data_IF_987028879682
#
_entry.id   IF_987028879682
#
_cell.length_a   1.000
_cell.length_b   1.000
_cell.length_c   1.000
_cell.angle_alpha   90.00
_cell.angle_beta   90.00
_cell.angle_gamma   90.00
#
_symmetry.space_group_name_H-M   'P 1'
#
loop_
_entity.id
_entity.type
_entity.pdbx_description
1 polymer ?
#
# COMPACT_ATOMS: atom_id res chain seq x y z
N UNK A 1 8.37 15.14 -18.98
CA UNK A 1 8.49 14.31 -18.10
C UNK A 1 8.46 15.41 -16.57
N UNK A 2 7.42 15.75 -16.30
CA UNK A 2 7.43 16.15 -15.03
C UNK A 2 7.13 15.61 -13.99
N UNK A 3 8.02 15.70 -12.79
CA UNK A 3 8.56 15.02 -11.79
C UNK A 3 7.48 16.21 -10.54
N UNK A 4 6.53 15.68 -9.89
CA UNK A 4 5.79 16.43 -9.04
C UNK A 4 6.38 15.82 -7.64
N UNK A 5 7.07 16.77 -6.80
CA UNK A 5 7.07 16.37 -5.43
C UNK A 5 6.46 16.36 -4.11
N UNK A 6 5.47 15.76 -3.91
CA UNK A 6 4.75 16.35 -2.74
C UNK A 6 5.64 16.22 -1.58
N UNK A 7 6.18 17.27 -1.00
CA UNK A 7 6.57 17.47 0.19
C UNK A 7 5.71 17.42 1.60
N UNK A 8 6.00 16.22 2.28
CA UNK A 8 5.04 16.59 3.56
C UNK A 8 6.17 17.37 4.68
N UNK A 9 5.57 18.74 4.53
CA UNK A 9 6.42 19.50 5.68
C UNK A 9 6.34 18.93 6.93
N UNK A 10 6.88 18.74 7.57
CA UNK A 10 7.39 19.29 8.81
C UNK A 10 6.95 20.21 9.53
N UNK A 11 6.42 21.08 10.27
CA UNK A 11 5.99 22.35 10.34
C UNK A 11 4.60 22.97 10.15
N UNK A 12 3.38 22.42 10.86
CA UNK A 12 2.31 22.90 10.97
C UNK A 12 0.96 22.74 12.35
N UNK A 13 1.71 23.33 12.78
CA UNK A 13 0.92 23.52 14.57
C UNK A 13 -0.66 23.20 14.18
N UNK A 14 -0.77 22.28 15.59
CA UNK A 14 -1.97 21.43 15.46
C UNK A 14 -3.43 22.23 15.60
N UNK A 15 -3.95 22.33 14.36
CA UNK A 15 -5.33 22.39 13.74
C UNK A 15 -5.80 21.33 14.23
N UNK A 16 -6.36 21.34 16.23
CA UNK A 16 -7.53 20.14 16.16
C UNK A 16 -8.63 20.36 15.46
N UNK A 17 -8.89 19.85 14.34
CA UNK A 17 -10.20 19.49 13.36
C UNK A 17 -10.35 18.32 14.54
N UNK A 18 -11.69 18.03 14.86
CA UNK A 18 -12.18 16.73 15.15
C UNK A 18 -12.29 15.73 14.50
N UNK A 19 -11.17 15.04 14.50
CA UNK A 19 -10.60 14.13 13.95
C UNK A 19 -11.91 13.13 14.62
N UNK A 20 -13.20 12.96 13.82
CA UNK A 20 -13.90 11.37 13.64
C UNK A 20 -13.24 10.97 13.01
N UNK A 21 -13.22 9.91 14.34
CA UNK A 21 -11.91 8.49 13.66
C UNK A 21 -12.61 7.69 12.83
N UNK A 22 -12.27 7.81 11.45
CA UNK A 22 -12.71 6.64 10.60
C UNK A 22 -12.74 5.32 11.10
N UNK A 23 -14.11 4.66 11.67
CA UNK A 23 -14.16 3.49 12.86
C UNK A 23 -14.27 2.15 11.13
N UNK A 24 -12.86 1.62 10.65
CA UNK A 24 -12.48 0.83 10.01
C UNK A 24 -13.24 -0.59 10.47
N UNK A 25 -14.22 -1.20 9.78
CA UNK A 25 -14.41 -2.33 10.62
C UNK A 25 -13.51 -3.14 11.08
N UNK A 26 -13.48 -4.06 12.16
CA UNK A 26 -12.60 -4.69 12.72
C UNK A 26 -11.58 -5.68 11.53
N UNK A 27 -9.85 -5.42 11.76
CA UNK A 27 -9.10 -6.11 10.84
C UNK A 27 -9.43 -8.19 10.80
N UNK A 28 -9.04 -8.45 10.63
CA UNK A 28 -9.37 -10.40 10.03
C UNK A 28 -8.46 -10.42 11.11
N UNK A 29 -8.96 -11.52 11.76
CA UNK A 29 -7.91 -12.41 12.72
C UNK A 29 -7.03 -13.25 12.10
N UNK A 30 -6.10 -13.39 11.66
CA UNK A 30 -5.27 -14.26 10.77
C UNK A 30 -4.44 -15.43 12.09
N UNK A 31 -4.53 -16.61 11.38
CA UNK A 31 -3.68 -17.44 12.28
C UNK A 31 -2.09 -17.47 12.18
N UNK A 32 -1.35 -17.11 12.75
CA UNK A 32 0.19 -16.84 12.49
C UNK A 32 0.55 -15.56 12.47
N UNK A 33 -0.26 -14.85 12.08
CA UNK A 33 -0.06 -12.86 11.62
C UNK A 33 -0.40 -12.58 13.03
N UNK A 34 -0.32 -11.07 13.05
CA UNK A 34 -0.81 -9.94 14.48
C UNK A 34 -0.86 -8.75 13.51
N UNK A 35 -2.26 -8.31 13.45
CA UNK A 35 -2.39 -7.22 13.25
C UNK A 35 -1.53 -5.92 13.64
N UNK A 36 -0.79 -5.02 12.93
CA UNK A 36 -0.56 -3.79 13.08
C UNK A 36 -0.77 -2.52 12.80
N UNK A 37 -1.50 -2.38 11.72
CA UNK A 37 -1.91 -1.21 11.20
C UNK A 37 -3.09 -1.09 9.86
N UNK A 38 -4.12 -0.54 10.04
CA UNK A 38 -5.13 -0.39 9.12
C UNK A 38 -5.01 1.46 8.58
N UNK A 39 -5.38 0.60 7.39
CA UNK A 39 -5.13 2.15 6.67
C UNK A 39 -6.41 1.89 5.35
N UNK A 40 -6.66 3.33 4.71
CA UNK A 40 -8.12 3.38 3.78
C UNK A 40 -8.62 2.35 3.44
N UNK A 41 -7.28 2.17 2.25
CA UNK A 41 -7.81 0.30 1.77
C UNK A 41 -6.95 -1.10 1.92
N UNK A 42 -5.87 -0.74 2.89
CA UNK A 42 -5.35 -2.03 3.40
C UNK A 42 -4.85 -2.48 4.96
N UNK A 43 -4.80 -3.53 4.68
CA UNK A 43 -3.91 -3.72 6.24
C UNK A 43 -3.04 -4.24 6.96
N UNK A 44 -2.43 -4.32 7.52
CA UNK A 44 -0.66 -5.14 7.46
C UNK A 44 -0.82 -5.80 8.77
N UNK A 45 -0.11 -6.72 8.57
CA UNK A 45 0.50 -8.34 9.47
C UNK A 45 1.82 -8.12 9.29
N UNK A 46 2.12 -8.64 10.81
CA UNK A 46 4.02 -8.90 10.74
C UNK A 46 3.59 -10.78 11.63
N UNK A 47 4.79 -11.22 11.43
CA UNK A 47 4.43 -12.70 11.93
C UNK A 47 4.12 -12.65 13.28
N UNK A 48 3.38 -13.25 13.63
CA UNK A 48 3.05 -13.80 15.39
C UNK A 48 3.89 -13.24 16.23
N UNK A 49 5.39 -14.29 16.35
CA UNK A 49 6.06 -14.27 16.71
C UNK A 49 7.20 -13.17 16.49
N UNK A 50 6.84 -12.46 15.98
CA UNK A 50 7.37 -11.41 16.11
C UNK A 50 7.75 -10.02 17.11
N UNK A 51 9.27 -10.23 17.73
CA UNK A 51 9.11 -8.86 18.76
C UNK A 51 9.06 -8.16 18.61
N UNK A 52 8.43 -6.94 19.46
CA UNK A 52 8.20 -5.92 19.28
C UNK A 52 9.57 -4.80 18.84
N UNK A 53 10.68 -4.84 19.65
CA UNK A 53 12.14 -4.07 18.95
C UNK A 53 12.94 -5.04 17.84
N UNK A 54 12.35 -5.82 16.76
CA UNK A 54 13.25 -6.17 15.88
C UNK A 54 12.12 -5.93 14.29
N UNK A 55 12.56 -5.50 13.33
CA UNK A 55 12.23 -5.23 12.27
C UNK A 55 11.70 -6.48 11.65
N UNK A 56 10.18 -7.10 11.44
CA UNK A 56 10.06 -7.95 10.65
C UNK A 56 10.95 -8.29 9.48
N UNK A 57 11.53 -9.62 9.01
CA UNK A 57 11.85 -9.61 7.50
C UNK A 57 10.56 -9.65 6.63
N UNK A 58 9.49 -10.19 6.86
CA UNK A 58 8.20 -9.77 5.63
C UNK A 58 7.21 -9.15 6.54
N UNK A 59 5.97 -8.67 5.58
CA UNK A 59 4.75 -7.88 6.23
C UNK A 59 3.72 -8.69 5.34
N UNK A 60 2.55 -9.30 6.06
CA UNK A 60 1.44 -9.73 4.94
C UNK A 60 0.81 -8.10 4.97
N UNK A 61 0.62 -7.80 3.61
CA UNK A 61 -0.30 -6.77 3.13
C UNK A 61 -2.09 -7.00 2.26
N UNK A 62 -2.73 -7.19 3.70
CA UNK A 62 -4.15 -7.19 3.40
C UNK A 62 -5.01 -6.02 2.41
N UNK A 63 -5.30 -6.51 1.01
CA UNK A 63 -5.87 -5.31 0.56
C UNK A 63 -7.72 -5.55 0.85
N UNK A 64 -8.08 -4.92 1.19
CA UNK A 64 -9.62 -4.55 1.33
C UNK A 64 -10.65 -4.33 0.28
N UNK A 65 -11.70 -4.53 0.27
CA UNK A 65 -12.81 -3.74 -0.78
C UNK A 65 -13.20 -2.50 -0.12
N UNK A 66 -12.27 -1.90 0.78
CA UNK A 66 -13.09 -0.82 1.05
C UNK A 66 -12.31 0.43 0.12
N UNK A 67 -13.56 1.68 0.30
CA UNK A 67 -13.15 2.53 -1.11
C UNK A 67 -13.16 4.06 -0.12
N UNK A 68 -11.74 4.71 -0.37
CA UNK A 68 -11.88 6.22 -0.02
C UNK A 68 -11.78 7.10 -0.70
N UNK A 69 -12.71 8.14 -0.11
CA UNK A 69 -12.84 9.44 -1.54
C UNK A 69 -12.70 10.62 -0.65
N UNK A 70 -11.84 12.14 -0.69
CA UNK A 70 -11.39 12.90 0.48
C UNK A 70 -11.14 12.28 1.56
N UNK A 71 -10.49 11.25 1.46
CA UNK A 71 -10.32 10.82 3.16
C UNK A 71 -11.30 10.26 4.02
N UNK A 72 -12.47 10.40 3.21
CA UNK A 72 -14.01 9.49 4.00
C UNK A 72 -13.46 8.42 3.38
N UNK A 73 -13.90 6.91 4.41
CA UNK A 73 -13.77 5.71 3.70
C UNK A 73 -15.37 5.50 3.48
N UNK A 74 -16.17 5.06 2.32
CA UNK A 74 -17.47 4.94 1.48
C UNK A 74 -17.51 3.70 1.92
N UNK A 75 -18.90 3.49 2.55
CA UNK A 75 -19.72 2.77 2.59
C UNK A 75 -21.50 2.36 1.43
N UNK A 76 -21.35 1.17 1.10
CA UNK A 76 -21.03 -0.47 1.14
C UNK A 76 -19.15 -0.29 0.39
N UNK A 77 -18.46 -1.25 1.07
CA UNK A 77 -17.17 -1.52 -0.07
C UNK A 77 -17.44 -2.32 -1.11
N UNK A 78 -16.29 -1.84 -2.19
CA UNK A 78 -16.52 -2.81 -3.76
C UNK A 78 -16.40 -4.35 -3.78
N UNK A 79 -17.35 -5.18 -3.30
CA UNK A 79 -16.50 -6.46 -3.83
C UNK A 79 -16.24 -7.11 -4.69
N UNK A 80 -14.38 -7.89 -4.31
CA UNK A 80 -13.56 -8.09 -4.88
C UNK A 80 -12.70 -7.13 -5.46
N UNK A 81 -12.84 -6.29 -5.06
CA UNK A 81 -11.72 -4.67 -5.08
C UNK A 81 -10.62 -5.56 -4.79
N UNK A 82 -10.41 -6.13 -3.38
CA UNK A 82 -8.87 -6.24 -3.24
C UNK A 82 -7.93 -7.20 -4.15
N UNK A 83 -9.03 -7.95 -4.28
CA UNK A 83 -8.80 -9.47 -5.28
C UNK A 83 -8.19 -8.55 -6.75
N UNK A 84 -9.11 -7.80 -7.46
CA UNK A 84 -8.87 -7.46 -8.65
C UNK A 84 -7.56 -6.66 -8.40
N UNK A 85 -7.41 -5.79 -7.43
CA UNK A 85 -5.86 -5.25 -7.37
C UNK A 85 -5.28 -5.80 -6.67
N UNK A 86 -4.83 -7.08 -6.04
CA UNK A 86 -3.59 -7.60 -5.66
C UNK A 86 -3.26 -8.29 -7.26
N UNK A 87 -4.21 -9.30 -7.82
CA UNK A 87 -4.31 -9.98 -9.20
C UNK A 87 -3.44 -8.56 -10.38
N UNK A 88 -3.75 -7.04 -10.46
CA UNK A 88 -3.31 -6.52 -11.49
C UNK A 88 -2.23 -6.16 -10.76
N UNK A 89 -1.67 -6.25 -9.78
CA UNK A 89 -0.76 -5.67 -8.85
C UNK A 89 0.97 -6.65 -9.44
N UNK A 90 0.32 -8.01 -8.95
CA UNK A 90 0.93 -8.98 -9.40
C UNK A 90 1.42 -8.95 -10.88
N UNK A 91 0.57 -8.64 -11.42
CA UNK A 91 0.49 -9.09 -13.18
C UNK A 91 1.65 -7.79 -13.81
N UNK A 92 1.17 -6.89 -13.20
CA UNK A 92 2.21 -5.53 -13.69
C UNK A 92 3.80 -5.43 -13.45
N UNK A 93 4.01 -6.29 -11.70
CA UNK A 93 5.19 -6.79 -11.13
C UNK A 93 6.30 -8.03 -12.32
N UNK A 94 5.29 -8.48 -12.51
CA UNK A 94 5.87 -9.81 -13.70
C UNK A 94 6.79 -9.18 -15.17
N UNK A 95 5.02 -8.12 -15.57
CA UNK A 95 5.51 -7.64 -16.76
C UNK A 95 7.05 -6.64 -16.63
N UNK A 96 6.90 -6.04 -15.33
CA UNK A 96 8.29 -5.08 -15.39
C UNK A 96 9.60 -5.95 -14.89
N UNK A 97 9.01 -7.23 -14.27
CA UNK A 97 10.90 -8.06 -14.22
C UNK A 97 11.19 -8.37 -15.75
N UNK A 98 10.65 -8.19 -16.56
CA UNK A 98 11.21 -8.93 -17.96
C UNK A 98 11.44 -6.97 -18.63
N UNK A 99 11.25 -5.77 -18.12
CA UNK A 99 11.52 -5.08 -18.80
C UNK A 99 12.81 -4.29 -19.08
N UNK A 100 13.24 -3.05 -19.38
CA UNK A 100 14.73 -2.88 -19.50
C UNK A 100 15.91 -3.45 -19.76
N UNK A 101 15.80 -4.47 -20.84
CA UNK A 101 16.27 -5.53 -21.28
C UNK A 101 16.97 -6.30 -20.73
N UNK A 102 15.89 -6.86 -19.86
CA UNK A 102 16.47 -7.93 -18.56
C UNK A 102 16.53 -7.83 -17.39
N UNK A 103 17.30 -6.46 -16.95
CA UNK A 103 17.21 -5.97 -15.58
C UNK A 103 16.29 -6.07 -14.59
N UNK A 104 14.68 -5.65 -15.32
CA UNK A 104 13.90 -5.85 -14.50
C UNK A 104 13.52 -4.77 -13.71
N UNK A 105 12.57 -4.27 -13.71
CA UNK A 105 12.05 -3.02 -12.16
C UNK A 105 12.32 -3.97 -11.00
N UNK A 106 12.85 -3.75 -9.64
CA UNK A 106 12.61 -4.52 -8.05
C UNK A 106 11.48 -3.48 -7.91
N UNK A 107 10.75 -5.20 -7.38
CA UNK A 107 9.40 -4.67 -6.34
C UNK A 107 9.76 -5.22 -4.82
N UNK A 108 8.93 -5.09 -4.26
CA UNK A 108 8.75 -5.47 -2.53
C UNK A 108 8.37 -6.56 -2.30
N UNK A 109 7.88 -7.62 -2.76
CA UNK A 109 7.48 -8.80 -3.00
C UNK A 109 8.42 -9.71 -2.72
N UNK A 110 7.94 -10.42 -1.42
CA UNK A 110 9.06 -11.44 -0.60
C UNK A 110 9.79 -12.55 -2.03
N UNK A 111 10.71 -13.30 -1.88
CA UNK A 111 11.32 -13.95 -3.19
C UNK A 111 10.34 -15.27 -2.59
N UNK A 112 9.55 -15.53 -1.49
CA UNK A 112 8.98 -16.87 -1.05
C UNK A 112 7.26 -16.70 -1.69
N UNK A 113 6.93 -15.23 -1.67
CA UNK A 113 5.48 -15.09 -2.31
C UNK A 113 5.24 -15.81 -3.54
N UNK A 114 5.74 -16.86 -4.30
CA UNK A 114 5.71 -17.63 -5.15
C UNK A 114 5.31 -18.49 -4.62
N UNK A 115 5.84 -18.90 -3.83
CA UNK A 115 6.17 -20.48 -3.43
C UNK A 115 4.32 -20.54 -2.07
N UNK A 116 3.78 -19.80 -2.08
CA UNK A 116 2.70 -19.38 -1.11
C UNK A 116 1.43 -20.03 -1.10
N UNK A 117 1.58 -21.06 -2.80
CA UNK A 117 0.46 -21.41 -3.09
C UNK A 117 0.73 -23.15 -2.82
N UNK A 118 2.18 -23.59 -2.67
CA UNK A 118 2.33 -24.84 -3.04
C UNK A 118 3.10 -25.02 -1.79
N UNK A 119 2.08 -25.61 -0.48
CA UNK A 119 2.44 -26.83 0.28
C UNK A 119 3.89 -26.16 0.89
N UNK A 120 4.77 -24.89 1.11
CA UNK A 120 5.56 -24.92 1.91
C UNK A 120 4.84 -23.65 3.27
N UNK A 121 4.35 -24.19 4.06
CA UNK A 121 3.72 -23.24 5.25
C UNK A 121 2.87 -22.18 4.69
N UNK A 122 1.54 -22.05 4.98
CA UNK A 122 0.71 -21.07 4.58
C UNK A 122 1.18 -19.76 5.42
N UNK A 123 2.30 -19.38 4.66
CA UNK A 123 2.93 -17.94 4.49
C UNK A 123 1.32 -16.76 4.42
N UNK A 124 0.10 -17.07 3.63
CA UNK A 124 -0.57 -16.18 3.06
C UNK A 124 -2.11 -17.08 3.52
N UNK A 125 -2.89 -16.78 4.67
CA UNK A 125 -3.88 -17.57 5.36
C UNK A 125 -5.20 -17.86 4.06
N UNK A 126 -5.62 -18.43 4.33
CA UNK A 126 -6.36 -19.06 3.50
C UNK A 126 -7.45 -17.79 3.04
N UNK A 127 -8.19 -17.41 4.52
CA UNK A 127 -9.25 -16.26 4.41
C UNK A 127 -8.42 -15.12 4.24
N UNK A 128 -7.55 -14.82 3.12
CA UNK A 128 -6.97 -13.58 2.54
C UNK A 128 -6.34 -13.64 1.03
N UNK A 129 -6.70 -15.22 1.00
CA UNK A 129 -6.11 -15.70 -0.42
C UNK A 129 -6.39 -14.98 -1.65
N UNK A 130 -5.58 -14.41 -2.79
CA UNK A 130 -6.09 -13.52 -3.92
C UNK A 130 -6.04 -11.92 -3.60
N UNK A 131 -6.46 -11.26 -2.43
CA UNK A 131 -5.96 -10.33 -2.16
C UNK A 131 -4.70 -10.37 -0.92
N UNK A 132 -4.05 -10.72 -0.75
CA UNK A 132 -3.03 -10.84 0.22
C UNK A 132 -1.50 -10.54 -0.57
N UNK A 133 -0.46 -9.86 -0.47
CA UNK A 133 1.10 -10.41 -0.71
C UNK A 133 2.03 -10.02 0.25
N UNK A 134 2.35 -11.02 0.67
CA UNK A 134 3.66 -11.28 1.23
C UNK A 134 5.02 -10.43 0.86
N UNK A 135 5.41 -9.41 1.84
CA UNK A 135 6.08 -8.44 1.03
C UNK A 135 7.62 -8.14 1.96
N UNK A 136 8.53 -7.88 1.38
CA UNK A 136 9.67 -7.35 2.12
C UNK A 136 9.25 -6.42 3.19
N UNK A 137 10.05 -6.26 4.52
CA UNK A 137 9.63 -4.75 5.32
C UNK A 137 10.67 -4.44 4.82
N UNK A 138 10.78 -2.97 4.17
CA UNK A 138 11.04 -1.91 3.89
C UNK A 138 11.07 -0.36 4.35
N UNK A 139 12.39 -0.28 4.31
CA UNK A 139 12.60 1.05 5.17
C UNK A 139 11.77 2.28 4.21
N UNK A 140 10.54 2.58 4.31
CA UNK A 140 10.32 3.30 3.50
C UNK A 140 10.72 5.44 3.36
N UNK A 141 10.94 5.78 2.48
CA UNK A 141 11.53 6.92 2.46
C UNK A 141 10.42 7.77 2.59
N UNK A 142 10.53 9.45 3.39
CA UNK A 142 9.47 10.09 3.99
C UNK A 142 9.17 10.70 2.80
N UNK A 143 8.76 10.49 1.24
CA UNK A 143 8.91 11.08 0.18
C UNK A 143 7.58 10.74 -0.87
N UNK A 144 6.43 11.02 -1.16
CA UNK A 144 5.69 10.04 -2.39
C UNK A 144 6.36 10.69 -3.55
N UNK A 145 6.42 10.28 -4.53
CA UNK A 145 6.83 10.75 -5.62
C UNK A 145 5.76 10.87 -6.71
N UNK A 146 5.22 11.20 -7.12
CA UNK A 146 4.16 10.91 -8.27
C UNK A 146 4.42 11.54 -9.64
N UNK A 147 4.51 10.60 -10.87
CA UNK A 147 4.75 10.57 -12.04
C UNK A 147 3.11 10.77 -12.85
N UNK A 148 3.00 12.08 -13.56
CA UNK A 148 1.81 12.06 -14.30
C UNK A 148 1.94 12.14 -15.67
N UNK A 149 1.39 11.88 -16.10
CA UNK A 149 1.60 11.27 -18.03
C UNK A 149 0.85 13.12 -18.48
N UNK A 150 0.72 13.69 -17.99
CA UNK A 150 -0.39 15.12 -18.21
C UNK A 150 -0.56 15.99 -16.95
N UNK A 151 -0.58 17.36 -17.08
CA UNK A 151 -0.01 18.14 -15.52
C UNK A 151 -2.00 18.55 -15.56
N UNK A 152 -2.05 17.60 -14.55
CA UNK A 152 -3.67 17.24 -13.54
C UNK A 152 -3.71 17.36 -12.17
N UNK A 153 -4.93 17.40 -12.04
CA UNK A 153 -5.13 17.60 -10.66
C UNK A 153 -4.85 18.17 -9.49
N UNK A 154 -4.21 18.06 -8.51
CA UNK A 154 -3.40 18.84 -7.32
C UNK A 154 -2.36 19.72 -8.01
N UNK A 155 -1.51 19.08 -8.88
CA UNK A 155 -0.77 19.78 -9.85
C UNK A 155 -1.24 20.73 -11.13
N UNK A 156 -2.04 20.66 -11.47
CA UNK A 156 -2.59 21.49 -12.62
C UNK A 156 -3.03 22.39 -11.67
N UNK A 157 -3.48 22.92 -10.50
CA UNK A 157 -4.42 23.77 -9.20
C UNK A 157 -3.24 24.51 -8.57
N UNK A 158 -2.07 23.98 -8.60
CA UNK A 158 -1.09 24.38 -8.35
C UNK A 158 -0.05 25.53 -8.95
N UNK A 159 -0.13 25.26 -10.24
CA UNK A 159 0.88 25.46 -11.70
C UNK A 159 -0.19 26.88 -12.06
N UNK A 160 -1.65 26.59 -12.05
CA UNK A 160 -2.32 28.02 -12.01
C UNK A 160 -2.15 28.36 -11.12
N UNK A 161 -2.06 28.35 -9.76
CA UNK A 161 -1.71 29.64 -8.81
C UNK A 161 -1.09 30.20 -8.93
N UNK A 162 0.87 29.63 -9.18
CA UNK A 162 1.65 29.90 -8.64
C UNK A 162 2.54 30.08 -9.71
N UNK A 163 2.21 29.26 -11.25
CA UNK A 163 3.38 28.91 -11.78
C UNK A 163 4.07 28.29 -11.83
N UNK A 164 4.46 27.35 -10.82
CA UNK A 164 5.37 26.29 -11.07
C UNK A 164 4.83 24.94 -10.25
N UNK A 165 5.36 23.71 -10.14
CA UNK A 165 4.88 22.92 -9.21
C UNK A 165 6.15 22.11 -8.34
N UNK A 166 5.73 21.95 -7.01
CA UNK A 166 6.58 21.57 -6.27
C UNK A 166 7.88 22.96 -6.04
N UNK A 167 7.68 24.27 -5.82
CA UNK A 167 8.88 25.60 -6.15
C UNK A 167 9.29 25.60 -7.94
#
# INVERSE_FOLDING_TARGET
MTRVCDTIGAGAEARTRDNERVTFAPPLELPGWRHIYSGKVRDLYVPADTVDDTAPAHLLVVASDRVSAFDHVLAPGIPDKGVLLTTLSLWWFDQLAGADGGRGIPNHLAPDHALAGEGTVELIPDAVQGRAMLVRSLDMQPIECVVRGYLTGSGWAEYRAEGTVCG
#
